data_IF_514022867695
#
_entry.id   IF_514022867695
#
_cell.length_a   1.000
_cell.length_b   1.000
_cell.length_c   1.000
_cell.angle_alpha   90.00
_cell.angle_beta   90.00
_cell.angle_gamma   90.00
#
_symmetry.space_group_name_H-M   'P 1'
#
loop_
_entity.id
_entity.type
_entity.pdbx_description
1 polymer ?
#
# COMPACT_ATOMS: atom_id res chain seq x y z
N UNK A 1 6.34 -9.85 -7.59
CA UNK A 1 6.52 -8.84 -6.55
C UNK A 1 7.35 -8.32 -6.73
N UNK A 2 6.96 -6.57 -7.30
CA UNK A 2 7.43 -5.59 -8.37
C UNK A 2 8.01 -5.04 -7.35
N UNK A 3 8.11 -5.09 -6.17
CA UNK A 3 9.19 -3.90 -5.77
C UNK A 3 10.18 -4.82 -5.23
N UNK A 4 11.69 -4.10 -5.98
CA UNK A 4 12.75 -4.93 -5.98
C UNK A 4 13.68 -4.04 -5.06
N UNK A 5 13.50 -2.85 -5.07
CA UNK A 5 14.80 -1.52 -4.70
C UNK A 5 15.31 -1.23 -6.28
N UNK A 6 15.19 -1.87 -7.34
CA UNK A 6 16.27 -1.21 -8.50
C UNK A 6 15.64 -0.08 -8.96
N UNK A 7 16.53 0.67 -9.06
CA UNK A 7 16.50 2.21 -9.33
C UNK A 7 17.16 2.77 -10.44
N UNK A 8 16.99 3.14 -11.62
CA UNK A 8 18.09 3.66 -12.58
C UNK A 8 18.54 4.99 -12.84
N UNK A 9 17.38 5.72 -11.73
CA UNK A 9 17.45 7.01 -11.64
C UNK A 9 17.54 7.91 -10.46
N UNK A 10 18.36 8.30 -9.35
CA UNK A 10 17.94 8.48 -8.37
C UNK A 10 16.31 8.97 -7.85
N UNK A 11 15.71 8.70 -6.78
CA UNK A 11 14.75 8.97 -7.07
C UNK A 11 14.54 10.73 -5.83
N UNK A 12 15.59 10.96 -5.18
CA UNK A 12 15.25 12.06 -4.23
C UNK A 12 15.53 13.40 -5.59
N UNK A 13 16.10 13.26 -6.47
CA UNK A 13 17.20 14.06 -7.23
C UNK A 13 16.02 14.83 -8.64
N UNK A 14 15.81 12.97 -9.28
CA UNK A 14 15.19 13.08 -10.62
C UNK A 14 13.74 13.94 -10.93
N UNK A 15 13.20 13.14 -9.90
CA UNK A 15 11.65 13.25 -9.67
C UNK A 15 11.19 14.64 -9.38
N UNK A 16 9.90 15.37 -10.01
CA UNK A 16 9.48 16.15 -8.97
C UNK A 16 8.59 15.30 -8.21
N UNK A 17 8.30 16.87 -7.03
CA UNK A 17 7.32 15.98 -5.86
C UNK A 17 6.13 15.15 -5.90
N UNK A 18 5.04 15.43 -7.41
CA UNK A 18 4.11 14.28 -7.94
C UNK A 18 5.08 13.09 -8.55
N UNK A 19 5.76 13.08 -9.38
CA UNK A 19 6.62 11.40 -9.41
C UNK A 19 7.21 11.09 -8.40
N UNK A 20 7.16 11.56 -7.20
CA UNK A 20 7.93 11.03 -5.55
C UNK A 20 6.72 10.35 -5.23
N UNK A 21 5.61 11.05 -5.69
CA UNK A 21 3.81 10.77 -5.03
C UNK A 21 3.55 9.62 -5.40
N UNK A 22 3.81 9.78 -6.49
CA UNK A 22 3.53 8.43 -7.55
C UNK A 22 3.77 6.93 -7.39
N UNK A 23 5.42 7.04 -7.02
CA UNK A 23 6.76 6.40 -6.61
C UNK A 23 6.32 5.25 -5.19
N UNK A 24 5.65 6.29 -4.50
CA UNK A 24 5.36 5.52 -3.20
C UNK A 24 3.71 5.34 -3.37
N UNK A 25 2.69 5.55 -3.88
CA UNK A 25 1.38 4.71 -4.23
C UNK A 25 1.72 3.78 -5.17
N UNK A 26 2.88 3.70 -5.82
CA UNK A 26 3.48 2.35 -6.69
C UNK A 26 3.85 1.10 -6.00
N UNK A 27 4.80 1.55 -4.69
CA UNK A 27 5.12 0.87 -3.74
C UNK A 27 3.83 0.40 -2.46
N UNK A 28 3.24 1.27 -2.34
CA UNK A 28 2.20 0.65 -1.60
C UNK A 28 1.29 -0.81 -2.35
N UNK A 29 1.00 -0.04 -3.60
CA UNK A 29 -0.20 -1.23 -4.03
C UNK A 29 0.84 -2.42 -4.34
N UNK A 30 2.60 -2.10 -5.21
CA UNK A 30 3.25 -3.45 -4.65
C UNK A 30 3.60 -4.39 -3.63
N UNK A 31 3.74 -3.23 -2.67
CA UNK A 31 3.41 -4.46 -1.33
C UNK A 31 2.37 -4.89 -0.83
N UNK A 32 1.66 -4.97 -1.34
CA UNK A 32 -0.03 -5.50 -0.73
C UNK A 32 -0.12 -6.45 -2.04
N UNK A 33 0.71 -6.41 -2.82
CA UNK A 33 -0.24 -6.98 -4.46
C UNK A 33 -1.28 -6.19 -4.89
N UNK A 34 -1.24 -6.20 -6.34
CA UNK A 34 -2.01 -5.85 -7.34
C UNK A 34 -3.65 -6.44 -6.86
N UNK A 35 -3.54 -7.20 -7.09
CA UNK A 35 -4.80 -8.15 -6.21
C UNK A 35 -5.76 -7.68 -5.21
N UNK A 36 -4.86 -7.63 -3.95
CA UNK A 36 -5.39 -6.91 -3.24
C UNK A 36 -5.64 -6.09 -2.81
N UNK A 37 -4.75 -4.93 -4.15
CA UNK A 37 -5.12 -3.61 -3.82
C UNK A 37 -6.21 -3.19 -4.55
N UNK A 38 -6.32 -3.90 -5.98
CA UNK A 38 -7.90 -3.77 -6.57
C UNK A 38 -9.06 -4.14 -5.66
N UNK A 39 -8.92 -4.80 -5.04
CA UNK A 39 -9.86 -5.09 -3.91
C UNK A 39 -10.05 -4.20 -2.99
N UNK A 40 -9.00 -3.79 -2.23
CA UNK A 40 -9.20 -2.54 -1.33
C UNK A 40 -9.58 -1.19 -1.90
N UNK A 41 -9.75 -1.30 -3.30
CA UNK A 41 -10.36 -0.12 -3.70
C UNK A 41 -12.10 -0.14 -4.11
N UNK A 42 -11.89 -1.16 -4.66
CA UNK A 42 -13.63 -1.67 -4.94
C UNK A 42 -14.21 -1.57 -3.82
N UNK A 43 -13.52 -2.40 -2.30
CA UNK A 43 -14.45 -2.09 -1.19
C UNK A 43 -14.64 -0.55 -0.69
N UNK A 44 -13.68 0.24 -0.94
CA UNK A 44 -13.82 1.40 -0.27
C UNK A 44 -14.72 2.20 -1.04
N UNK A 45 -14.66 2.01 -2.17
CA UNK A 45 -15.80 2.33 -3.64
C UNK A 45 -16.92 1.84 -3.43
N UNK A 46 -17.55 1.04 -1.90
CA UNK A 46 -18.88 0.95 -1.82
C UNK A 46 -19.03 -0.48 -2.39
N UNK A 47 -18.77 -0.99 -3.49
CA UNK A 47 -18.76 -2.20 -4.30
C UNK A 47 -19.27 -3.36 -3.25
N UNK A 48 -20.35 -3.74 -3.60
CA UNK A 48 -20.84 -5.15 -2.91
C UNK A 48 -19.69 -6.44 -3.61
N UNK A 49 -18.87 -6.79 -2.69
CA UNK A 49 -18.00 -8.01 -3.00
C UNK A 49 -18.62 -8.94 -3.53
N UNK A 50 -18.83 -9.19 -4.76
CA UNK A 50 -18.98 -10.84 -5.28
C UNK A 50 -18.46 -12.04 -5.12
N UNK A 51 -18.65 -13.51 -5.33
CA UNK A 51 -18.62 -14.43 -5.07
C UNK A 51 -16.96 -14.39 -5.69
N UNK A 52 -16.96 -14.18 -6.78
CA UNK A 52 -15.90 -14.17 -7.59
C UNK A 52 -14.54 -13.86 -7.08
N UNK A 53 -14.73 -12.26 -6.32
CA UNK A 53 -13.47 -11.58 -6.01
C UNK A 53 -13.21 -11.98 -4.47
N UNK A 54 -14.10 -12.82 -3.76
CA UNK A 54 -13.49 -13.53 -2.63
C UNK A 54 -12.89 -14.35 -3.06
N UNK A 55 -13.19 -15.44 -3.86
CA UNK A 55 -12.25 -16.33 -4.87
C UNK A 55 -10.97 -16.31 -5.00
N UNK A 56 -10.44 -14.78 -5.76
CA UNK A 56 -9.24 -13.97 -6.18
C UNK A 56 -8.76 -13.70 -5.00
N UNK A 57 -9.29 -13.34 -4.10
CA UNK A 57 -8.58 -12.94 -2.58
C UNK A 57 -8.00 -13.88 -2.08
N UNK A 58 -9.14 -14.79 -1.52
CA UNK A 58 -8.63 -16.37 -1.10
C UNK A 58 -7.19 -17.11 -1.73
N UNK A 59 -6.75 -16.56 -3.08
CA UNK A 59 -5.87 -16.94 -3.84
C UNK A 59 -4.73 -16.04 -3.60
N UNK A 60 -4.93 -15.13 -3.24
CA UNK A 60 -3.82 -13.67 -3.10
C UNK A 60 -3.42 -13.33 -1.74
N UNK A 61 -4.48 -13.71 -0.78
CA UNK A 61 -3.99 -13.78 0.98
C UNK A 61 -3.90 -15.03 1.47
N UNK A 62 -3.83 -16.38 0.19
CA UNK A 62 -3.62 -17.49 1.20
C UNK A 62 -4.20 -17.29 2.46
N UNK A 63 -5.94 -17.48 2.29
CA UNK A 63 -6.31 -17.65 3.18
C UNK A 63 -7.74 -18.98 3.59
N UNK A 64 -7.09 -19.83 4.32
CA UNK A 64 -7.65 -20.86 4.97
C UNK A 64 -9.51 -20.98 4.28
N UNK A 65 -10.17 -20.07 4.41
CA UNK A 65 -11.54 -19.77 4.28
C UNK A 65 -12.33 -18.72 3.52
N UNK A 66 -13.26 -19.00 2.82
CA UNK A 66 -14.05 -17.70 1.98
C UNK A 66 -14.90 -16.85 2.82
N UNK A 67 -14.89 -17.60 4.33
CA UNK A 67 -16.11 -16.93 5.06
C UNK A 67 -15.32 -15.90 6.12
N UNK A 68 -15.38 -14.18 5.88
CA UNK A 68 -15.03 -13.01 6.45
C UNK A 68 -13.71 -12.45 6.05
N UNK A 69 -13.28 -12.71 4.42
CA UNK A 69 -12.30 -12.60 4.19
C UNK A 69 -12.04 -11.14 3.95
N UNK A 70 -13.55 -10.86 3.72
CA UNK A 70 -13.25 -9.40 3.97
C UNK A 70 -13.49 -8.53 5.51
N UNK A 71 -13.28 -8.67 6.30
CA UNK A 71 -12.90 -8.16 7.70
C UNK A 71 -11.51 -8.58 7.77
N UNK A 72 -11.23 -9.44 7.46
CA UNK A 72 -9.65 -9.54 7.50
C UNK A 72 -8.97 -9.10 6.77
N UNK A 73 -8.83 -8.78 5.76
CA UNK A 73 -8.39 -7.35 4.39
C UNK A 73 -8.17 -6.32 5.27
N UNK A 74 -9.49 -5.90 5.43
CA UNK A 74 -9.43 -4.95 6.28
C UNK A 74 -9.17 -4.42 7.49
N UNK A 75 -8.82 -5.32 8.66
CA UNK A 75 -8.11 -5.23 9.39
C UNK A 75 -6.39 -5.39 9.10
N UNK A 76 -5.86 -6.02 8.25
CA UNK A 76 -4.29 -6.04 7.77
C UNK A 76 -4.39 -4.72 6.87
N UNK A 77 -5.21 -4.55 6.06
CA UNK A 77 -5.02 -3.25 5.35
C UNK A 77 -5.06 -1.93 6.08
N UNK A 78 -5.72 -1.78 7.60
CA UNK A 78 -5.98 -0.91 8.58
C UNK A 78 -4.79 -0.85 9.37
N UNK A 79 -4.11 -2.42 9.69
CA UNK A 79 -3.10 -1.90 10.35
C UNK A 79 -1.70 -1.46 9.53
N UNK A 80 -1.62 -1.86 8.41
CA UNK A 80 -0.12 -1.79 7.43
C UNK A 80 -0.04 -0.19 7.73
N UNK A 81 -1.12 0.53 7.22
CA UNK A 81 -1.54 1.88 7.00
C UNK A 81 -0.77 2.29 8.54
N UNK A 82 -1.42 1.48 9.51
CA UNK A 82 -1.17 2.20 10.78
C UNK A 82 0.25 2.48 11.24
N UNK A 83 0.65 0.79 10.59
CA UNK A 83 1.94 1.10 11.22
C UNK A 83 3.33 1.55 10.44
N UNK A 84 2.83 2.01 9.13
CA UNK A 84 3.48 2.77 7.75
C UNK A 84 3.21 4.41 8.45
N UNK A 85 2.12 4.97 8.52
CA UNK A 85 1.79 5.83 8.80
C UNK A 85 2.62 6.38 10.15
N UNK A 86 2.95 5.53 11.40
CA UNK A 86 2.87 6.02 12.24
C UNK A 86 4.72 5.57 12.45
N UNK A 87 5.37 5.07 11.72
CA UNK A 87 6.66 4.94 11.35
C UNK A 87 7.22 6.07 10.42
N UNK A 88 6.50 6.25 9.15
CA UNK A 88 6.72 7.43 8.57
C UNK A 88 6.80 8.80 9.48
N UNK A 89 5.60 8.93 10.17
CA UNK A 89 5.62 10.26 11.20
C UNK A 89 6.62 10.39 12.36
N UNK A 90 6.79 9.35 12.93
CA UNK A 90 8.12 9.01 14.16
C UNK A 90 9.28 9.43 13.21
N UNK A 91 9.56 9.05 11.78
CA UNK A 91 10.62 8.97 11.30
C UNK A 91 10.97 10.79 10.87
N UNK A 92 9.48 11.35 10.22
CA UNK A 92 9.75 12.29 9.46
C UNK A 92 9.61 13.71 10.77
N UNK A 93 9.47 13.26 11.91
CA UNK A 93 9.67 14.14 13.53
C UNK A 93 11.10 14.48 13.82
N UNK A 94 12.11 13.24 13.21
CA UNK A 94 13.05 13.01 13.63
C UNK A 94 14.26 13.64 12.23
N UNK A 95 13.66 13.35 11.14
CA UNK A 95 14.27 13.60 9.91
C UNK A 95 13.87 14.94 9.26
N UNK A 96 13.02 15.51 9.70
CA UNK A 96 12.50 16.45 9.13
C UNK A 96 13.05 17.55 9.12
N UNK A 97 13.43 18.34 10.94
CA UNK A 97 14.03 18.93 10.87
C UNK A 97 15.73 19.19 10.52
N UNK A 98 16.19 18.22 10.45
CA UNK A 98 17.01 18.44 10.16
C UNK A 98 17.61 18.23 8.67
N UNK A 99 16.84 17.46 7.72
CA UNK A 99 17.20 17.55 6.09
C UNK A 99 16.22 18.69 5.39
N UNK A 100 15.32 19.42 6.30
CA UNK A 100 14.28 20.42 5.54
C UNK A 100 13.04 19.66 4.99
N UNK A 101 12.00 20.64 5.11
CA UNK A 101 10.98 20.00 4.73
C UNK A 101 10.35 19.95 3.10
N UNK A 102 11.33 20.56 2.26
CA UNK A 102 11.00 21.18 0.47
C UNK A 102 12.44 21.58 0.27
N UNK A 103 13.63 20.69 0.24
CA UNK A 103 14.70 20.84 -0.05
C UNK A 103 14.79 19.67 -1.04
#
# INVERSE_FOLDING_TARGET
TCVTGLVVQDTALYWSGFGQVVILLLIQIGGMGVVTAAVAISMLAGRRIGLKERWVMQESISAPQVGGIVRRTRFILAATLALEGAGALLLALRFCPEMGLFR
#
